data_IF_134293337318
#
_entry.id   IF_134293337318
#
_cell.length_a   1.000
_cell.length_b   1.000
_cell.length_c   1.000
_cell.angle_alpha   90.00
_cell.angle_beta   90.00
_cell.angle_gamma   90.00
#
_symmetry.space_group_name_H-M   'P 1'
#
loop_
_entity.id
_entity.type
_entity.pdbx_description
1 polymer ?
#
# COMPACT_ATOMS: atom_id res chain seq x y z
N UNK A 1 -24.79 -45.94 -27.61
CA UNK A 1 -24.65 -45.85 -26.77
C UNK A 1 -24.94 -44.23 -26.72
N UNK A 2 -26.08 -43.72 -25.96
CA UNK A 2 -26.10 -42.03 -26.17
C UNK A 2 -25.23 -41.84 -25.27
N UNK A 3 -24.33 -40.65 -25.51
CA UNK A 3 -23.55 -40.06 -24.11
C UNK A 3 -24.39 -38.60 -23.95
N UNK A 4 -24.73 -38.34 -22.90
CA UNK A 4 -25.21 -37.41 -22.53
C UNK A 4 -24.11 -36.42 -22.04
N UNK A 5 -24.15 -35.60 -22.53
CA UNK A 5 -23.44 -34.17 -22.05
C UNK A 5 -23.84 -33.07 -20.54
N UNK A 6 -23.54 -33.21 -20.19
CA UNK A 6 -24.15 -31.82 -18.91
C UNK A 6 -22.99 -30.82 -18.59
N UNK A 7 -23.48 -29.50 -19.50
CA UNK A 7 -22.71 -28.42 -19.23
C UNK A 7 -23.01 -27.68 -17.73
N UNK A 8 -22.47 -27.59 -17.12
CA UNK A 8 -22.38 -26.81 -15.51
C UNK A 8 -21.86 -25.34 -16.12
N UNK A 9 -22.59 -24.16 -16.09
CA UNK A 9 -22.22 -23.05 -16.46
C UNK A 9 -21.39 -22.04 -14.97
N UNK A 10 -19.83 -22.40 -14.87
CA UNK A 10 -19.16 -21.85 -13.82
C UNK A 10 -19.65 -20.09 -13.88
N UNK A 11 -20.38 -19.80 -12.27
CA UNK A 11 -20.68 -18.73 -11.78
C UNK A 11 -19.44 -17.87 -11.57
N UNK A 12 -19.00 -16.89 -12.25
CA UNK A 12 -18.12 -16.11 -12.07
C UNK A 12 -18.56 -15.39 -10.63
N UNK A 13 -17.50 -15.59 -9.47
CA UNK A 13 -18.09 -14.54 -8.63
C UNK A 13 -17.19 -13.81 -8.35
N UNK A 14 -17.39 -12.07 -8.90
CA UNK A 14 -16.64 -11.51 -9.02
C UNK A 14 -15.95 -11.18 -7.26
N UNK A 15 -14.53 -11.53 -6.62
CA UNK A 15 -13.83 -11.11 -5.42
C UNK A 15 -13.70 -9.73 -5.19
N UNK A 16 -14.67 -9.71 -4.46
CA UNK A 16 -13.92 -8.31 -3.38
C UNK A 16 -12.51 -7.94 -3.51
N UNK A 17 -12.40 -6.40 -3.44
CA UNK A 17 -10.82 -6.54 -3.14
C UNK A 17 -10.70 -6.76 -1.79
N UNK A 18 -9.31 -7.53 -1.20
CA UNK A 18 -9.48 -7.66 0.03
C UNK A 18 -8.45 -6.09 0.54
N UNK A 19 -8.42 -5.66 1.38
CA UNK A 19 -7.47 -4.86 2.00
C UNK A 19 -6.48 -5.06 2.90
N UNK A 20 -5.31 -5.42 1.90
CA UNK A 20 -3.44 -6.22 2.27
C UNK A 20 -2.75 -5.27 3.33
N UNK A 21 -3.28 -3.90 2.80
CA UNK A 21 -2.33 -2.92 3.94
C UNK A 21 -2.75 -1.79 4.43
N UNK A 22 -2.66 -1.45 5.46
CA UNK A 22 -3.39 0.04 6.28
C UNK A 22 -2.58 0.51 7.30
N UNK A 23 -1.90 1.47 7.05
CA UNK A 23 -1.55 2.54 7.82
C UNK A 23 -1.99 3.72 8.24
N UNK A 24 -2.46 4.19 9.29
CA UNK A 24 -3.54 5.01 9.76
C UNK A 24 -2.88 6.50 10.06
N UNK A 25 -1.70 5.65 10.95
CA UNK A 25 -0.54 7.11 11.55
C UNK A 25 -1.15 7.51 12.69
N UNK A 26 -2.17 6.98 13.66
CA UNK A 26 -2.95 7.23 14.70
C UNK A 26 -1.77 7.46 16.04
N UNK A 27 -0.93 6.84 15.90
CA UNK A 27 0.23 6.76 16.78
C UNK A 27 1.57 6.83 16.27
N UNK A 28 1.58 5.05 15.36
CA UNK A 28 2.60 4.96 14.98
C UNK A 28 2.59 4.81 13.07
N UNK A 29 3.75 3.82 12.67
CA UNK A 29 3.81 3.42 11.43
C UNK A 29 3.46 1.81 11.18
N UNK A 30 2.12 1.49 12.05
CA UNK A 30 1.96 -0.07 12.26
C UNK A 30 1.01 -0.59 10.93
N UNK A 31 1.11 -1.82 10.56
CA UNK A 31 0.14 -1.79 9.32
C UNK A 31 -1.11 -2.77 10.18
N UNK A 32 -1.89 -2.08 10.11
CA UNK A 32 -3.18 -2.56 11.05
C UNK A 32 -4.28 -4.08 10.01
N UNK A 33 -3.25 -3.99 9.05
CA UNK A 33 -4.27 -5.12 8.03
C UNK A 33 -3.51 -6.15 7.62
N UNK A 34 -2.07 -5.77 6.95
CA UNK A 34 -1.38 -6.98 7.14
C UNK A 34 -0.07 -7.10 7.72
N UNK A 35 0.16 -6.34 8.55
CA UNK A 35 1.37 -6.87 9.72
C UNK A 35 2.33 -6.25 9.28
N UNK A 36 2.68 -5.75 7.94
CA UNK A 36 3.76 -5.14 7.46
C UNK A 36 4.02 -3.76 8.32
N UNK A 37 4.61 -3.97 9.50
CA UNK A 37 4.74 -2.42 10.04
C UNK A 37 5.81 -1.28 9.33
N UNK A 38 5.61 -0.11 9.24
CA UNK A 38 6.70 0.78 8.70
C UNK A 38 7.46 1.66 9.49
N UNK A 39 8.96 1.83 8.81
CA UNK A 39 9.68 1.89 9.45
C UNK A 39 10.30 3.40 9.05
N UNK A 40 10.71 4.64 9.85
CA UNK A 40 10.70 5.92 9.86
C UNK A 40 12.14 6.17 9.28
N UNK A 41 12.77 6.70 8.44
CA UNK A 41 13.95 7.00 7.80
C UNK A 41 14.03 8.65 7.61
N UNK A 42 15.39 9.03 7.64
CA UNK A 42 15.93 10.19 7.14
C UNK A 42 15.30 11.38 7.98
N UNK A 43 14.33 10.91 9.26
CA UNK A 43 13.70 12.30 9.94
C UNK A 43 12.17 12.49 9.57
N UNK A 44 12.03 11.43 8.72
CA UNK A 44 9.97 11.02 8.23
C UNK A 44 9.46 10.93 9.85
N UNK A 45 8.76 11.69 10.75
CA UNK A 45 7.68 11.36 11.37
C UNK A 45 6.72 11.10 11.71
N UNK A 46 5.98 10.66 12.50
CA UNK A 46 4.14 10.63 12.75
C UNK A 46 3.79 12.21 13.78
N UNK A 47 2.84 12.60 13.03
CA UNK A 47 2.30 13.11 14.26
C UNK A 47 0.96 14.17 13.42
N UNK A 48 -0.20 14.05 14.46
CA UNK A 48 -1.38 14.69 14.29
C UNK A 48 -2.01 13.76 12.76
N UNK A 49 -1.97 12.25 13.15
CA UNK A 49 -2.76 11.27 12.41
C UNK A 49 -1.99 11.02 11.36
N UNK A 50 -0.59 11.36 11.02
CA UNK A 50 -0.12 11.34 9.66
C UNK A 50 1.63 11.56 10.09
N UNK A 51 1.97 10.47 8.61
CA UNK A 51 3.43 10.84 8.10
C UNK A 51 3.81 12.10 7.42
N UNK A 52 4.75 12.41 8.28
CA UNK A 52 5.34 14.09 7.75
C UNK A 52 6.60 13.76 7.01
N UNK A 53 6.81 14.42 5.61
CA UNK A 53 7.95 13.66 4.57
C UNK A 53 8.22 15.47 4.87
N UNK A 54 9.09 16.35 5.47
CA UNK A 54 9.59 17.29 4.80
C UNK A 54 10.24 17.83 3.80
N UNK A 55 10.19 17.21 3.08
CA UNK A 55 11.05 17.03 1.30
C UNK A 55 12.22 17.70 1.62
N UNK A 56 13.53 16.68 1.99
CA UNK A 56 14.97 16.83 1.57
C UNK A 56 15.15 16.40 -0.07
N UNK A 57 14.33 16.42 -0.64
CA UNK A 57 14.57 16.24 -2.24
C UNK A 57 14.44 14.96 -2.39
N UNK A 58 14.73 14.01 -3.70
CA UNK A 58 14.05 13.46 -4.35
C UNK A 58 14.76 11.88 -3.85
N UNK A 59 16.20 12.21 -3.07
CA UNK A 59 17.06 11.13 -2.64
C UNK A 59 16.56 10.37 -2.00
N UNK A 60 17.04 9.10 -2.04
CA UNK A 60 17.78 7.73 -0.80
C UNK A 60 17.69 7.94 0.78
N UNK A 61 18.86 9.17 0.54
CA UNK A 61 19.25 10.31 2.07
C UNK A 61 17.76 11.06 2.72
N UNK A 62 16.59 11.29 1.52
CA UNK A 62 15.43 12.20 2.40
C UNK A 62 14.58 11.32 2.97
N UNK A 63 14.06 12.02 3.66
CA UNK A 63 12.73 11.48 4.72
C UNK A 63 11.81 10.39 3.91
N UNK A 64 12.16 9.31 4.47
CA UNK A 64 10.56 8.21 4.29
C UNK A 64 10.09 7.56 5.19
N UNK A 65 9.05 7.08 4.73
CA UNK A 65 8.65 5.20 5.41
C UNK A 65 9.07 4.00 4.50
N UNK A 66 9.76 3.40 4.93
CA UNK A 66 10.25 1.90 4.45
C UNK A 66 9.36 0.89 5.17
N UNK A 67 9.54 -0.47 4.93
CA UNK A 67 8.59 -1.46 5.46
C UNK A 67 9.78 -2.84 6.17
N UNK A 68 9.11 -3.18 7.34
CA UNK A 68 9.86 -4.09 7.65
C UNK A 68 10.41 -5.39 6.69
N UNK A 69 9.24 -5.85 5.88
CA UNK A 69 9.59 -6.77 4.79
C UNK A 69 9.07 -6.20 3.53
N UNK A 70 9.66 -6.00 2.21
CA UNK A 70 9.09 -6.10 0.82
C UNK A 70 7.60 -6.29 0.96
N UNK A 71 7.13 -4.97 0.47
CA UNK A 71 4.95 -5.34 0.19
C UNK A 71 5.36 -6.43 -1.07
N UNK A 72 6.09 -6.52 -1.78
CA UNK A 72 6.38 -7.50 -3.16
C UNK A 72 4.77 -7.14 -3.71
N UNK A 73 4.60 -6.14 -4.52
CA UNK A 73 3.58 -5.84 -5.00
C UNK A 73 3.14 -6.68 -6.08
N UNK A 74 4.68 -6.90 -6.85
CA UNK A 74 4.61 -7.49 -8.00
C UNK A 74 4.47 -9.49 -7.50
N UNK A 75 4.87 -9.75 -6.50
CA UNK A 75 4.65 -11.30 -6.84
C UNK A 75 3.28 -11.36 -5.21
N UNK A 76 2.98 -10.39 -5.37
CA UNK A 76 1.95 -10.91 -4.13
C UNK A 76 0.35 -10.06 -4.66
N UNK A 77 0.49 -9.39 -5.89
CA UNK A 77 -0.50 -8.69 -6.16
C UNK A 77 -0.29 -8.83 -8.12
N UNK A 78 0.66 -9.50 -8.65
CA UNK A 78 0.57 -8.78 -9.96
C UNK A 78 -0.47 -9.97 -10.66
N UNK A 79 -1.36 -10.70 -10.35
CA UNK A 79 -2.47 -11.64 -11.06
C UNK A 79 -3.76 -11.08 -10.77
N UNK A 80 -3.77 -9.88 -10.02
CA UNK A 80 -5.28 -9.77 -9.21
C UNK A 80 -5.82 -8.18 -9.60
N UNK A 81 -4.37 -7.68 -9.76
CA UNK A 81 -4.11 -5.93 -9.75
C UNK A 81 -4.42 -5.75 -8.03
N UNK A 82 -3.92 -4.21 -8.36
CA UNK A 82 -4.30 -3.65 -7.19
C UNK A 82 -4.60 -2.12 -6.95
N UNK A 83 -4.61 -1.55 -5.86
CA UNK A 83 -5.58 -0.03 -6.06
C UNK A 83 -5.01 0.35 -4.52
N UNK A 84 -4.32 1.31 -4.75
CA UNK A 84 -3.55 2.60 -3.45
C UNK A 84 -4.87 3.51 -3.37
N UNK A 85 -4.95 3.63 -1.94
CA UNK A 85 -5.94 4.98 -1.74
C UNK A 85 -4.85 5.40 -0.58
N UNK A 86 -4.96 6.90 -0.78
CA UNK A 86 -4.12 7.48 0.30
C UNK A 86 -4.94 9.19 0.31
N UNK A 87 -4.54 10.13 2.12
CA UNK A 87 -4.65 11.00 2.04
C UNK A 87 -3.67 11.94 2.06
N UNK A 88 -3.61 12.53 1.39
CA UNK A 88 -2.11 13.72 1.29
C UNK A 88 -2.13 14.94 1.93
N UNK A 89 -1.41 16.13 2.20
CA UNK A 89 -1.61 17.40 1.96
C UNK A 89 0.00 17.92 1.44
N UNK A 90 0.24 18.47 0.31
CA UNK A 90 1.11 19.05 -0.26
C UNK A 90 1.29 20.35 -0.03
N UNK A 91 2.12 20.83 0.68
CA UNK A 91 2.31 22.16 1.33
C UNK A 91 3.81 23.11 -0.13
N UNK A 92 4.06 22.23 -0.51
CA UNK A 92 5.17 22.97 -1.62
C UNK A 92 6.20 22.08 -1.92
N UNK A 93 6.02 20.81 -1.87
CA UNK A 93 6.93 19.74 -1.97
C UNK A 93 8.00 20.00 -3.80
N UNK A 94 7.54 21.00 -4.50
CA UNK A 94 8.11 20.92 -5.54
C UNK A 94 7.58 20.10 -6.93
N UNK A 95 8.97 19.62 -7.71
CA UNK A 95 8.47 19.09 -8.75
C UNK A 95 8.51 17.84 -8.68
N UNK A 96 8.25 16.97 -7.17
CA UNK A 96 8.08 15.75 -7.24
C UNK A 96 8.16 15.43 -5.80
N UNK A 97 7.69 14.88 -5.13
CA UNK A 97 7.14 14.40 -3.78
C UNK A 97 6.89 13.03 -3.57
N UNK A 98 7.52 12.10 -2.24
CA UNK A 98 7.02 10.96 -1.86
C UNK A 98 5.65 10.92 -1.10
N UNK A 99 4.73 9.80 -1.24
CA UNK A 99 3.90 9.58 -0.59
C UNK A 99 3.62 8.72 0.50
N UNK A 100 5.04 7.83 0.29
CA UNK A 100 5.45 7.16 1.60
C UNK A 100 7.04 7.12 1.04
#
# INVERSE_FOLDING_TARGET
MKSLFFFFSLLSLSQAATLAHRYSFDTDATDSAGGNTGILEGGATISSGKLTLRGLGSSTAANRMTFTNPVDIGGNFGATGVTIETWYTDTGTGTWGKLF
#
